data_IF_819904139187
#
_entry.id   IF_819904139187
#
_cell.length_a   1.000
_cell.length_b   1.000
_cell.length_c   1.000
_cell.angle_alpha   90.00
_cell.angle_beta   90.00
_cell.angle_gamma   90.00
#
_symmetry.space_group_name_H-M   'P 1'
#
loop_
_entity.id
_entity.type
_entity.pdbx_description
1 polymer ?
#
# COMPACT_ATOMS: atom_id res chain seq x y z
N UNK A 1 19.58 -23.64 -24.00
CA UNK A 1 18.90 -24.09 -22.51
C UNK A 1 17.14 -23.59 -23.16
N UNK A 2 16.32 -24.97 -23.20
CA UNK A 2 15.11 -25.26 -22.92
C UNK A 2 14.42 -25.06 -21.81
N UNK A 3 13.68 -23.55 -21.29
CA UNK A 3 12.76 -23.26 -20.51
C UNK A 3 11.55 -24.65 -20.68
N UNK A 4 12.05 -26.04 -19.93
CA UNK A 4 10.53 -26.94 -19.84
C UNK A 4 9.43 -26.37 -19.16
N UNK A 5 8.56 -25.72 -20.24
CA UNK A 5 7.40 -24.91 -19.11
C UNK A 5 7.08 -26.00 -18.37
N UNK A 6 7.04 -26.54 -17.33
CA UNK A 6 6.74 -26.86 -15.96
C UNK A 6 5.09 -26.63 -15.85
N UNK A 7 4.34 -26.85 -16.74
CA UNK A 7 3.15 -26.92 -16.65
C UNK A 7 2.35 -28.24 -15.89
N UNK A 8 1.65 -27.62 -14.44
CA UNK A 8 0.99 -28.43 -13.55
C UNK A 8 0.14 -28.87 -14.12
N UNK A 9 0.06 -30.26 -14.99
CA UNK A 9 -1.46 -30.64 -15.70
C UNK A 9 -2.01 -31.48 -14.68
N UNK A 10 -2.08 -31.24 -13.04
CA UNK A 10 -2.90 -32.03 -12.33
C UNK A 10 -3.79 -31.03 -11.82
N UNK A 11 -3.72 -29.82 -11.69
CA UNK A 11 -4.45 -28.47 -11.81
C UNK A 11 -6.11 -28.90 -11.63
N UNK A 12 -5.97 -29.12 -13.31
CA UNK A 12 -7.28 -29.08 -13.85
C UNK A 12 -8.26 -30.51 -13.54
N UNK A 13 -7.17 -31.81 -12.91
CA UNK A 13 -8.21 -32.63 -12.37
C UNK A 13 -8.03 -32.55 -11.32
N UNK A 14 -8.01 -31.80 -10.22
CA UNK A 14 -8.31 -31.22 -8.99
C UNK A 14 -10.22 -31.34 -8.94
N UNK A 15 -11.00 -31.76 -7.88
CA UNK A 15 -12.11 -31.55 -7.90
C UNK A 15 -12.14 -29.74 -7.76
N UNK A 16 -13.66 -29.53 -7.61
CA UNK A 16 -13.35 -27.97 -8.01
C UNK A 16 -13.64 -27.37 -7.02
N UNK A 17 -13.72 -27.61 -5.69
CA UNK A 17 -14.47 -27.48 -4.31
C UNK A 17 -12.75 -26.65 -4.25
N UNK A 18 -11.90 -28.06 -4.31
CA UNK A 18 -9.99 -27.55 -4.53
C UNK A 18 -9.81 -26.63 -5.37
N UNK A 19 -9.91 -26.58 -6.30
CA UNK A 19 -9.30 -25.57 -7.22
C UNK A 19 -9.74 -24.28 -6.88
N UNK A 20 -11.21 -24.17 -6.52
CA UNK A 20 -11.82 -23.02 -6.03
C UNK A 20 -10.86 -22.38 -4.60
N UNK A 21 -10.74 -23.45 -3.65
CA UNK A 21 -9.86 -23.02 -2.15
C UNK A 21 -8.70 -22.68 -2.96
N UNK A 22 -7.90 -23.14 -3.89
CA UNK A 22 -6.72 -22.84 -4.20
C UNK A 22 -6.35 -21.58 -4.50
N UNK A 23 -7.90 -20.68 -5.65
CA UNK A 23 -7.47 -19.47 -6.12
C UNK A 23 -7.70 -18.62 -5.23
N UNK A 24 -8.91 -19.17 -3.84
CA UNK A 24 -8.83 -18.11 -2.89
C UNK A 24 -7.80 -17.96 -2.12
N UNK A 25 -6.85 -18.48 -1.52
CA UNK A 25 -5.63 -19.02 -1.04
C UNK A 25 -4.82 -18.23 -1.86
N UNK A 26 -4.63 -18.08 -2.99
CA UNK A 26 -3.85 -17.33 -3.69
C UNK A 26 -3.99 -15.98 -4.38
N UNK A 27 -5.41 -15.32 -3.83
CA UNK A 27 -5.65 -13.99 -3.25
C UNK A 27 -4.42 -13.10 -2.95
N UNK A 28 -3.94 -12.16 -3.51
CA UNK A 28 -3.46 -11.38 -2.57
C UNK A 28 -4.16 -10.71 -1.33
N UNK A 29 -3.53 -10.26 -0.06
CA UNK A 29 -3.90 -8.94 0.68
C UNK A 29 -3.52 -7.87 0.18
N UNK A 30 -3.87 -6.95 -0.45
CA UNK A 30 -3.47 -5.80 -0.90
C UNK A 30 -3.34 -4.67 -0.17
N UNK A 31 -3.31 -3.39 0.00
CA UNK A 31 -3.23 -1.94 0.57
C UNK A 31 -3.87 -1.45 -0.67
N UNK A 32 -5.51 -0.86 -0.31
CA UNK A 32 -6.35 -0.22 -1.20
C UNK A 32 -5.94 1.44 -0.80
N UNK A 33 -5.39 1.72 -1.62
CA UNK A 33 -4.76 3.00 -1.35
C UNK A 33 -5.71 4.27 -1.92
N UNK A 34 -6.42 5.18 -0.97
CA UNK A 34 -6.61 6.05 -1.52
C UNK A 34 -6.83 7.44 -2.22
N UNK A 35 -5.19 7.14 -1.97
CA UNK A 35 -4.37 7.99 -3.24
C UNK A 35 -2.70 8.03 -3.02
N UNK A 36 -2.02 9.08 -3.85
CA UNK A 36 -1.07 8.51 -4.94
C UNK A 36 -0.14 9.25 -3.62
N UNK A 37 0.78 8.85 -2.91
CA UNK A 37 1.70 9.79 -2.10
C UNK A 37 2.59 10.34 -3.29
N UNK A 38 3.07 11.90 -2.30
CA UNK A 38 3.64 12.85 -3.09
C UNK A 38 5.52 12.25 -3.00
N UNK A 39 5.86 12.24 -3.98
CA UNK A 39 7.35 11.48 -3.44
C UNK A 39 8.30 12.14 -2.74
N UNK A 40 8.17 13.70 -2.62
CA UNK A 40 9.28 14.74 -2.03
C UNK A 40 9.14 14.32 -0.53
N UNK A 41 7.55 13.95 -0.44
CA UNK A 41 7.12 13.43 1.39
C UNK A 41 7.42 11.83 1.85
N UNK A 42 8.13 10.85 0.66
CA UNK A 42 8.61 9.65 0.62
C UNK A 42 9.93 9.97 0.72
N UNK A 43 10.64 10.86 0.63
CA UNK A 43 12.00 10.67 0.34
C UNK A 43 13.08 11.86 1.01
N UNK A 44 12.04 12.43 1.72
CA UNK A 44 12.15 13.40 2.58
C UNK A 44 13.48 14.94 2.18
N UNK A 45 12.66 14.93 1.22
CA UNK A 45 14.05 15.73 0.33
C UNK A 45 15.46 15.61 0.41
N UNK A 46 15.85 14.42 1.33
CA UNK A 46 16.94 14.31 0.95
C UNK A 46 17.83 12.90 0.16
N UNK A 47 16.62 12.10 -0.22
CA UNK A 47 17.34 11.43 -1.09
C UNK A 47 17.47 11.85 -2.39
N UNK A 48 18.36 11.30 -3.48
CA UNK A 48 18.99 11.51 -4.75
C UNK A 48 17.95 11.00 -5.66
N UNK A 49 16.98 9.65 -5.44
CA UNK A 49 16.31 9.33 -6.59
C UNK A 49 14.95 10.12 -5.86
N UNK A 50 14.45 10.33 -6.33
CA UNK A 50 13.11 10.41 -6.78
C UNK A 50 12.59 9.43 -8.10
N UNK A 51 11.58 8.57 -7.28
CA UNK A 51 10.84 7.59 -8.43
C UNK A 51 9.41 8.53 -8.31
N UNK A 52 9.09 8.09 -9.38
CA UNK A 52 7.53 8.82 -9.43
C UNK A 52 6.08 7.71 -9.14
N UNK A 53 5.93 7.70 -7.64
CA UNK A 53 5.51 6.55 -6.83
C UNK A 53 3.97 6.52 -7.84
N UNK A 54 2.95 7.47 -8.70
CA UNK A 54 1.84 7.02 -9.09
C UNK A 54 2.29 5.90 -10.08
N UNK A 55 2.79 5.33 -10.57
CA UNK A 55 2.95 4.45 -11.60
C UNK A 55 2.51 2.73 -10.73
N UNK A 56 2.98 3.20 -9.27
CA UNK A 56 2.68 1.98 -8.50
C UNK A 56 1.54 1.99 -8.01
N UNK A 57 1.12 3.07 -7.49
CA UNK A 57 -0.23 3.41 -7.40
C UNK A 57 -1.35 2.85 -8.37
N UNK A 58 -1.11 3.46 -9.56
CA UNK A 58 -2.31 2.99 -10.62
C UNK A 58 -1.96 1.75 -11.43
N UNK A 59 -0.95 0.76 -11.13
CA UNK A 59 -0.74 -0.50 -10.89
C UNK A 59 -1.99 -0.95 -10.17
N UNK A 60 -1.56 -0.69 -8.49
CA UNK A 60 -2.42 -1.10 -7.33
C UNK A 60 -3.99 -0.90 -7.61
N UNK A 61 -4.25 0.37 -8.23
CA UNK A 61 -5.31 0.68 -8.07
C UNK A 61 -6.61 -0.46 -9.13
N UNK A 62 -5.75 -1.43 -9.94
CA UNK A 62 -6.29 -1.89 -10.60
C UNK A 62 -6.85 -3.57 -10.00
N UNK A 63 -7.40 -4.29 -10.45
CA UNK A 63 -7.91 -5.42 -9.80
C UNK A 63 -6.73 -6.30 -9.99
N UNK A 64 -6.67 -7.38 -9.07
CA UNK A 64 -5.61 -8.48 -9.02
C UNK A 64 -5.22 -8.98 -10.62
N UNK A 65 -3.99 -9.49 -10.36
CA UNK A 65 -3.96 -10.21 -12.07
C UNK A 65 -4.29 -11.67 -11.86
N UNK A 66 -4.26 -12.14 -10.95
CA UNK A 66 -4.89 -13.26 -10.65
C UNK A 66 -6.31 -13.81 -11.81
N UNK A 67 -7.54 -12.52 -11.88
CA UNK A 67 -8.34 -12.22 -12.70
C UNK A 67 -8.32 -12.20 -13.83
N UNK A 68 -6.75 -12.35 -14.51
CA UNK A 68 -7.00 -12.91 -15.63
C UNK A 68 -6.07 -14.20 -16.14
N UNK A 69 -5.93 -14.71 -15.19
CA UNK A 69 -5.10 -16.31 -15.31
C UNK A 69 -6.37 -17.11 -16.14
N UNK A 70 -7.56 -17.01 -15.71
CA UNK A 70 -8.43 -18.17 -16.24
C UNK A 70 -10.07 -17.50 -15.55
N UNK A 71 -11.06 -18.02 -16.23
CA UNK A 71 -12.87 -17.67 -16.09
C UNK A 71 -12.59 -18.00 -14.61
N UNK A 72 -12.18 -19.23 -14.07
CA UNK A 72 -12.34 -19.73 -12.47
C UNK A 72 -11.85 -18.65 -12.07
N UNK A 73 -10.60 -18.67 -11.49
CA UNK A 73 -9.94 -17.70 -11.04
C UNK A 73 -10.67 -16.23 -10.99
N UNK A 74 -11.11 -15.96 -12.57
CA UNK A 74 -11.81 -14.47 -12.30
C UNK A 74 -12.82 -14.48 -11.09
N UNK A 75 -13.86 -15.71 -11.62
CA UNK A 75 -15.05 -15.24 -10.82
C UNK A 75 -14.60 -15.69 -9.35
N UNK A 76 -13.63 -16.16 -8.63
CA UNK A 76 -13.37 -16.04 -7.40
C UNK A 76 -13.00 -14.95 -6.76
N UNK A 77 -12.14 -13.94 -7.54
CA UNK A 77 -11.83 -12.54 -7.72
C UNK A 77 -13.14 -11.80 -7.22
N UNK A 78 -13.74 -11.75 -8.18
CA UNK A 78 -15.08 -11.44 -8.29
C UNK A 78 -16.13 -12.22 -6.68
N UNK A 79 -15.99 -13.06 -6.39
CA UNK A 79 -16.58 -13.44 -5.43
C UNK A 79 -16.64 -12.13 -4.01
N UNK A 80 -15.68 -11.75 -3.35
CA UNK A 80 -15.74 -10.38 -2.62
C UNK A 80 -15.40 -9.11 -3.20
N UNK A 81 -14.64 -9.02 -4.28
CA UNK A 81 -13.41 -7.75 -5.05
C UNK A 81 -14.78 -7.06 -6.26
N UNK A 82 -14.41 -5.55 -6.07
CA UNK A 82 -14.90 -4.76 -6.72
C UNK A 82 -14.47 -3.72 -7.09
N UNK A 83 -14.61 -2.63 -8.35
CA UNK A 83 -14.31 -1.32 -8.09
C UNK A 83 -14.88 -0.81 -7.46
N UNK A 84 -14.60 0.10 -6.41
CA UNK A 84 -15.18 1.36 -6.15
C UNK A 84 -15.19 2.49 -7.41
N UNK A 85 -15.76 2.26 -7.79
CA UNK A 85 -16.54 3.81 -8.99
C UNK A 85 -17.59 4.74 -8.21
N UNK A 86 -17.40 5.96 -8.20
CA UNK A 86 -17.94 7.20 -7.76
C UNK A 86 -19.30 6.96 -8.11
N UNK A 87 -20.34 5.62 -8.76
CA UNK A 87 -21.30 6.03 -9.44
C UNK A 87 -21.97 5.04 -8.17
N UNK A 88 -21.97 5.18 -6.71
CA UNK A 88 -23.20 5.30 -5.85
C UNK A 88 -23.15 6.57 -5.09
N UNK A 89 -23.19 7.73 -5.20
CA UNK A 89 -23.39 9.09 -4.81
C UNK A 89 -24.69 9.20 -3.51
N UNK A 90 -25.55 8.16 -3.38
CA UNK A 90 -26.52 7.67 -2.58
C UNK A 90 -26.45 7.26 -1.74
N UNK A 91 -25.03 6.26 -1.41
CA UNK A 91 -24.60 5.69 -0.06
C UNK A 91 -23.38 5.99 0.46
N UNK A 92 -22.31 6.93 -0.05
CA UNK A 92 -21.58 8.01 0.62
C UNK A 92 -21.92 8.94 1.19
N UNK A 93 -21.57 8.54 2.55
CA UNK A 93 -21.70 10.12 3.14
C UNK A 93 -21.34 11.50 2.80
N UNK A 94 -21.97 12.01 2.49
CA UNK A 94 -21.12 13.84 1.71
C UNK A 94 -20.07 14.29 2.68
N UNK A 95 -19.75 14.02 4.08
CA UNK A 95 -18.64 14.37 4.77
C UNK A 95 -17.53 13.48 3.99
N UNK A 96 -17.65 12.32 3.35
CA UNK A 96 -16.27 11.44 2.94
C UNK A 96 -16.04 12.10 1.51
N UNK A 97 -17.06 13.05 0.81
CA UNK A 97 -16.82 13.22 -0.32
C UNK A 97 -15.58 14.75 -0.25
N UNK A 98 -14.42 14.16 -0.80
CA UNK A 98 -13.15 15.07 -1.02
C UNK A 98 -12.59 15.11 -2.38
N UNK A 99 -11.54 15.59 -2.82
CA UNK A 99 -11.18 15.82 -4.26
C UNK A 99 -9.87 15.97 -4.01
N UNK A 100 -9.07 15.73 -4.73
CA UNK A 100 -7.78 16.13 -5.01
C UNK A 100 -6.91 15.75 -6.42
N UNK A 101 -5.80 16.34 -6.94
CA UNK A 101 -5.39 15.24 -8.46
C UNK A 101 -4.93 14.06 -8.13
N UNK A 102 -4.38 13.60 -6.56
CA UNK A 102 -3.65 12.31 -6.44
C UNK A 102 -5.15 11.44 -5.94
N UNK A 103 -6.22 11.91 -5.70
CA UNK A 103 -7.16 10.78 -5.61
C UNK A 103 -7.13 9.56 -6.60
N UNK A 104 -7.76 8.80 -5.87
CA UNK A 104 -7.45 7.08 -6.65
C UNK A 104 -8.97 6.14 -7.15
N UNK A 105 -9.78 6.09 -7.79
CA UNK A 105 -10.42 4.91 -7.92
C UNK A 105 -9.96 3.40 -8.12
N UNK A 106 -10.66 3.04 -6.90
CA UNK A 106 -9.76 1.50 -6.62
C UNK A 106 -10.54 0.14 -6.86
N UNK A 107 -10.06 -0.60 -7.33
CA UNK A 107 -10.44 -1.73 -6.61
C UNK A 107 -10.13 -2.37 -5.06
N UNK A 108 -11.31 -2.87 -4.43
CA UNK A 108 -10.90 -3.39 -3.17
C UNK A 108 -11.45 -5.02 -2.50
N UNK A 109 -11.14 -5.67 -2.11
CA UNK A 109 -11.69 -6.63 -1.15
C UNK A 109 -11.90 -6.41 -0.22
N UNK A 110 -13.01 -6.90 0.60
CA UNK A 110 -13.41 -5.84 2.18
C UNK A 110 -13.06 -7.29 2.81
N UNK A 111 -13.03 -8.21 2.34
CA UNK A 111 -12.57 -9.51 3.13
C UNK A 111 -10.68 -9.46 3.53
N UNK A 112 -10.25 -9.12 2.71
CA UNK A 112 -8.74 -9.02 2.21
C UNK A 112 -8.08 -8.17 2.86
N UNK A 113 -7.99 -6.72 2.13
CA UNK A 113 -7.65 -5.45 1.81
C UNK A 113 -7.81 -4.60 3.25
N UNK A 114 -6.65 -3.82 3.43
CA UNK A 114 -6.28 -2.55 4.20
C UNK A 114 -6.63 -1.29 3.41
N UNK A 115 -7.48 -0.75 3.72
CA UNK A 115 -7.79 0.97 3.30
C UNK A 115 -6.39 1.77 3.79
N UNK A 116 -5.63 2.44 2.86
CA UNK A 116 -4.64 3.03 3.10
C UNK A 116 -4.35 4.40 2.71
N UNK A 117 -4.05 5.88 3.15
CA UNK A 117 -4.41 7.21 3.08
C UNK A 117 -2.80 7.49 3.38
N UNK A 118 -2.39 7.97 1.92
CA UNK A 118 -0.84 8.69 2.10
C UNK A 118 -0.99 10.15 2.30
N UNK A 119 -2.15 10.73 2.26
CA UNK A 119 -2.14 12.11 2.01
C UNK A 119 -1.57 12.52 3.24
N UNK A 120 -0.99 13.82 3.09
CA UNK A 120 -0.50 15.01 4.58
C UNK A 120 -0.47 16.63 4.69
N UNK A 121 -0.54 16.85 4.91
CA UNK A 121 -0.83 18.32 5.03
C UNK A 121 -0.06 19.07 3.69
N UNK A 122 0.96 18.59 3.53
CA UNK A 122 2.10 19.40 2.82
C UNK A 122 1.46 18.92 1.45
N UNK A 123 0.33 18.28 1.23
CA UNK A 123 -0.31 18.03 -0.23
C UNK A 123 -0.98 18.95 -1.11
N UNK A 124 -1.73 19.59 0.41
CA UNK A 124 -3.10 21.02 -0.14
C UNK A 124 -2.18 21.50 -1.10
N UNK A 125 -1.08 22.22 -0.83
CA UNK A 125 -0.10 23.12 -2.19
C UNK A 125 -0.04 22.72 -3.61
N UNK A 126 0.52 21.08 -3.33
CA UNK A 126 0.10 20.70 -5.06
C UNK A 126 -1.00 20.03 -5.45
N UNK A 127 -1.37 19.31 -4.71
CA UNK A 127 -2.73 18.41 -5.33
C UNK A 127 -4.26 19.33 -5.07
N UNK A 128 -4.07 20.23 -4.61
CA UNK A 128 -5.57 21.00 -4.12
C UNK A 128 -6.31 20.45 -3.84
N UNK A 129 -6.26 19.61 -2.72
CA UNK A 129 -7.47 19.14 -1.79
C UNK A 129 -8.65 19.84 -1.62
N UNK A 130 -9.85 19.64 -1.50
CA UNK A 130 -11.04 20.00 -1.28
C UNK A 130 -11.40 19.15 -0.45
N UNK A 131 -12.48 19.33 0.54
CA UNK A 131 -12.87 18.33 1.91
C UNK A 131 -11.72 17.33 2.51
N UNK A 132 -12.35 16.50 3.26
CA UNK A 132 -10.95 15.94 4.22
C UNK A 132 -11.28 14.53 4.00
N UNK A 133 -10.06 14.38 3.66
CA UNK A 133 -9.73 13.04 3.20
C UNK A 133 -9.69 11.85 4.55
N UNK A 134 -9.43 12.23 5.68
CA UNK A 134 -9.86 11.40 6.53
C UNK A 134 -11.10 10.77 7.29
N UNK A 135 -12.19 11.22 6.59
CA UNK A 135 -13.79 11.09 6.34
C UNK A 135 -14.28 9.45 5.08
N UNK A 136 -13.49 9.55 4.76
CA UNK A 136 -13.40 8.81 3.71
C UNK A 136 -12.76 7.60 3.65
N UNK A 137 -11.50 7.60 4.49
CA UNK A 137 -10.77 7.06 4.99
C UNK A 137 -11.11 6.18 6.42
N UNK A 138 -11.83 6.79 7.10
CA UNK A 138 -12.90 6.02 8.57
C UNK A 138 -13.84 5.19 7.81
N UNK A 139 -14.70 5.84 6.87
CA UNK A 139 -15.36 5.52 6.00
C UNK A 139 -15.16 3.84 5.61
N UNK A 140 -14.54 4.37 4.89
CA UNK A 140 -13.60 2.81 4.08
C UNK A 140 -13.06 1.82 4.79
N UNK A 141 -12.01 2.18 5.95
CA UNK A 141 -11.89 1.49 7.27
C UNK A 141 -12.99 0.66 8.07
N UNK A 142 -14.35 1.50 7.74
CA UNK A 142 -15.41 0.44 8.44
C UNK A 142 -15.70 -0.92 7.97
N UNK A 143 -15.76 -0.86 6.25
CA UNK A 143 -15.89 -1.76 5.79
C UNK A 143 -14.97 -3.16 5.61
N UNK A 144 -13.74 -2.58 5.66
CA UNK A 144 -12.97 -3.31 5.27
C UNK A 144 -12.59 -4.24 6.23
N UNK A 145 -12.62 -5.35 6.76
CA UNK A 145 -12.06 -6.39 7.74
C UNK A 145 -10.70 -6.24 8.45
N UNK A 146 -9.36 -5.96 7.80
CA UNK A 146 -8.57 -5.17 7.92
C UNK A 146 -7.97 -3.98 8.65
N UNK A 147 -9.26 -2.72 8.67
CA UNK A 147 -9.41 -1.92 8.65
C UNK A 147 -8.58 -0.82 8.22
N UNK A 148 -8.07 0.40 8.27
CA UNK A 148 -7.66 1.61 8.12
C UNK A 148 -6.18 1.39 8.27
N UNK A 149 -5.36 2.46 7.85
CA UNK A 149 -3.88 3.01 8.11
C UNK A 149 -4.06 4.58 7.25
N UNK A 150 -2.91 4.44 7.80
CA UNK A 150 -2.54 6.30 7.46
C UNK A 150 -1.17 6.04 7.80
N UNK A 151 -0.59 7.67 7.37
CA UNK A 151 0.98 7.70 7.36
C UNK A 151 0.82 8.38 8.58
N UNK A 152 2.56 8.69 9.45
CA UNK A 152 2.77 8.92 10.78
C UNK A 152 2.49 10.66 10.33
N UNK A 153 3.18 11.56 9.44
CA UNK A 153 2.92 12.45 8.66
C UNK A 153 1.24 13.27 8.69
N UNK A 154 0.63 12.45 8.83
CA UNK A 154 -1.13 12.83 8.42
C UNK A 154 -1.10 12.99 10.04
N UNK A 155 -0.98 11.49 11.24
CA UNK A 155 -1.02 11.62 12.11
C UNK A 155 -0.73 12.85 13.19
N UNK A 156 0.31 12.86 12.72
CA UNK A 156 1.10 13.91 13.36
C UNK A 156 0.77 15.74 13.55
N UNK A 157 -0.24 15.68 12.46
CA UNK A 157 -0.95 16.95 12.00
C UNK A 157 -2.37 17.16 12.51
N UNK A 158 -3.26 15.97 12.34
CA UNK A 158 -4.33 16.04 13.06
C UNK A 158 -5.54 16.91 13.71
N UNK A 159 -5.90 17.67 13.78
CA UNK A 159 -6.81 18.61 14.10
C UNK A 159 -7.98 17.70 15.46
N UNK A 160 -7.88 18.43 16.46
CA UNK A 160 -9.30 18.09 17.51
C UNK A 160 -10.14 16.98 16.72
N UNK A 161 -10.90 17.62 15.69
CA UNK A 161 -11.87 16.84 15.12
C UNK A 161 -11.08 15.44 14.19
N UNK A 162 -10.18 15.50 13.85
CA UNK A 162 -9.31 14.20 12.79
C UNK A 162 -8.83 13.41 14.25
N UNK A 163 -8.73 13.68 15.56
CA UNK A 163 -8.67 12.72 16.68
C UNK A 163 -10.20 12.24 17.02
N UNK A 164 -11.21 13.27 17.24
CA UNK A 164 -11.71 12.31 17.14
C UNK A 164 -12.70 11.86 16.52
N UNK A 165 -12.51 11.70 15.03
CA UNK A 165 -12.68 10.77 13.83
C UNK A 165 -11.64 9.47 13.62
N UNK A 166 -10.76 9.39 14.49
CA UNK A 166 -10.01 8.15 14.63
C UNK A 166 -10.77 7.92 15.87
N UNK A 167 -10.96 8.25 16.41
CA UNK A 167 -11.41 7.60 18.36
C UNK A 167 -12.87 6.78 17.21
N UNK A 168 -13.39 6.81 16.19
CA UNK A 168 -14.79 6.18 15.37
C UNK A 168 -14.36 4.51 15.31
N UNK A 169 -13.22 4.46 15.34
CA UNK A 169 -12.93 2.92 14.82
C UNK A 169 -11.75 2.25 16.15
N UNK A 170 -11.53 1.38 16.95
CA UNK A 170 -10.76 0.63 17.99
C UNK A 170 -9.32 0.74 17.76
N UNK A 171 -9.01 0.30 16.23
CA UNK A 171 -7.72 0.01 15.57
C UNK A 171 -7.42 0.55 14.43
N UNK A 172 -5.73 1.54 14.57
CA UNK A 172 -5.48 2.43 13.27
C UNK A 172 -3.83 1.29 13.05
N UNK A 173 -3.40 1.13 11.74
CA UNK A 173 -2.14 1.21 11.61
C UNK A 173 -1.54 2.02 10.95
N UNK A 174 -0.57 2.53 11.85
CA UNK A 174 0.18 3.82 11.39
C UNK A 174 1.63 3.85 10.62
N UNK A 175 1.60 4.04 9.20
CA UNK A 175 2.80 3.53 8.45
C UNK A 175 3.65 4.76 8.69
N UNK A 176 4.55 4.17 9.11
CA UNK A 176 6.30 5.03 9.76
C UNK A 176 6.98 5.90 9.27
N UNK A 177 7.60 5.11 7.82
CA UNK A 177 8.00 5.39 6.90
C UNK A 177 7.70 4.79 5.53
N UNK A 178 8.14 5.14 4.20
CA UNK A 178 7.42 4.45 3.00
C UNK A 178 9.16 4.25 2.54
N UNK A 179 9.58 2.76 1.91
CA UNK A 179 10.52 2.23 1.13
C UNK A 179 10.07 1.83 0.02
N UNK A 180 11.02 2.08 -1.16
CA UNK A 180 10.64 1.68 -2.19
C UNK A 180 11.85 0.88 -2.75
N UNK A 181 11.29 -0.67 -2.99
CA UNK A 181 11.81 -1.33 -3.74
C UNK A 181 12.37 -1.64 -5.60
N UNK A 182 13.49 -0.96 -6.06
CA UNK A 182 13.75 -1.13 -7.09
C UNK A 182 13.47 -2.14 -7.92
N UNK A 183 13.10 -3.01 -8.35
CA UNK A 183 12.73 -4.61 -9.08
C UNK A 183 12.13 -4.61 -10.27
N UNK A 184 12.16 -5.82 -11.01
CA UNK A 184 11.16 -5.98 -12.06
C UNK A 184 10.43 -6.88 -11.11
N UNK A 185 9.07 -6.69 -12.37
CA UNK A 185 7.64 -7.27 -11.51
C UNK A 185 8.14 -8.59 -11.18
N UNK A 186 8.76 -9.26 -12.43
CA UNK A 186 9.21 -10.71 -12.27
C UNK A 186 10.13 -11.30 -10.99
N UNK A 187 11.10 -10.08 -10.47
CA UNK A 187 11.54 -10.38 -8.91
C UNK A 187 10.68 -10.01 -8.12
N UNK A 188 9.61 -9.17 -7.89
CA UNK A 188 9.38 -8.90 -7.15
C UNK A 188 7.93 -9.85 -6.62
N UNK A 189 7.55 -10.49 -7.80
CA UNK A 189 6.64 -11.76 -7.77
C UNK A 189 7.39 -13.17 -7.32
N UNK A 190 8.44 -13.56 -7.62
CA UNK A 190 9.26 -14.38 -7.52
C UNK A 190 10.35 -14.56 -6.24
N UNK A 191 10.03 -13.24 -5.12
CA UNK A 191 9.99 -13.50 -4.31
C UNK A 191 9.53 -13.36 -3.30
N UNK A 192 7.81 -13.69 -3.41
CA UNK A 192 6.56 -13.50 -2.71
C UNK A 192 6.38 -12.92 -2.33
N UNK A 193 6.92 -11.61 -1.94
CA UNK A 193 6.46 -10.28 -1.01
C UNK A 193 5.47 -9.61 -1.65
N UNK A 194 5.54 -9.52 -3.22
CA UNK A 194 4.72 -8.52 -3.61
C UNK A 194 3.32 -9.29 -4.34
N UNK A 195 3.20 -9.92 -3.78
CA UNK A 195 1.95 -11.17 -4.44
C UNK A 195 2.31 -12.13 -5.42
N UNK A 196 1.62 -13.42 -5.68
CA UNK A 196 2.38 -14.07 -6.87
C UNK A 196 2.82 -14.03 -7.41
N UNK A 197 1.93 -13.25 -7.85
CA UNK A 197 1.80 -12.47 -9.56
C UNK A 197 2.21 -11.20 -9.88
N UNK A 198 3.18 -10.65 -8.68
CA UNK A 198 3.43 -9.54 -8.40
C UNK A 198 2.22 -7.99 -8.64
N UNK A 199 0.80 -8.71 -8.48
CA UNK A 199 0.24 -8.05 -7.87
C UNK A 199 -0.38 -7.48 -6.63
N UNK A 200 0.30 -7.15 -5.88
CA UNK A 200 0.38 -6.19 -4.47
C UNK A 200 2.07 -5.67 -4.71
N UNK A 201 1.54 -4.38 -5.49
CA UNK A 201 3.18 -3.59 -5.41
C UNK A 201 3.16 -3.09 -4.44
N UNK A 202 1.99 -2.86 -3.05
CA UNK A 202 2.11 -1.99 -1.94
C UNK A 202 1.74 -2.65 -1.18
N UNK A 203 2.93 -2.99 0.11
CA UNK A 203 2.40 -3.97 1.40
C UNK A 203 3.07 -2.85 2.30
N UNK A 204 2.20 -3.05 3.40
CA UNK A 204 2.11 -2.71 4.87
C UNK A 204 2.25 -3.71 6.14
N UNK A 205 3.64 -3.56 6.81
CA UNK A 205 4.40 -4.52 7.44
C UNK A 205 4.11 -4.40 8.78
N UNK A 206 3.78 -4.93 9.57
CA UNK A 206 3.99 -4.32 11.33
C UNK A 206 5.83 -4.44 11.86
N UNK A 207 6.30 -3.40 12.44
CA UNK A 207 7.28 -3.52 12.75
C UNK A 207 7.72 -4.59 13.25
N UNK A 208 6.71 -5.45 14.30
CA UNK A 208 7.13 -6.75 14.81
C UNK A 208 7.28 -8.05 14.31
N UNK A 209 6.81 -7.91 12.61
CA UNK A 209 7.51 -8.90 11.84
C UNK A 209 8.58 -9.22 11.44
N UNK A 210 9.36 -9.16 12.13
CA UNK A 210 10.96 -8.82 11.87
C UNK A 210 11.36 -10.10 10.81
N UNK A 211 10.65 -11.19 11.01
CA UNK A 211 11.09 -12.39 9.41
C UNK A 211 10.82 -11.45 7.98
N UNK A 212 9.27 -10.77 7.92
CA UNK A 212 9.10 -9.96 7.03
C UNK A 212 9.63 -8.84 6.57
N UNK A 213 9.62 -8.03 7.66
CA UNK A 213 10.70 -6.68 8.00
C UNK A 213 11.76 -7.02 7.01
N UNK A 214 12.63 -7.90 7.67
CA UNK A 214 14.12 -8.32 7.41
C UNK A 214 13.80 -9.15 5.56
N UNK A 215 13.25 -9.42 5.38
CA UNK A 215 13.19 -10.36 3.35
C UNK A 215 12.79 -9.24 3.19
N UNK A 216 12.06 -7.74 3.43
CA UNK A 216 11.87 -6.85 2.05
C UNK A 216 12.99 -6.56 2.38
N UNK A 217 13.69 -5.72 3.28
CA UNK A 217 15.08 -4.84 3.17
C UNK A 217 16.07 -5.71 2.66
N UNK A 218 16.15 -6.93 2.93
CA UNK A 218 17.30 -8.02 2.54
C UNK A 218 17.00 -7.86 0.71
N UNK A 219 15.69 -7.94 0.48
CA UNK A 219 15.20 -7.69 -1.30
C UNK A 219 15.93 -6.43 -1.64
N UNK A 220 15.43 -5.68 -0.96
CA UNK A 220 15.97 -3.92 -1.32
C UNK A 220 17.23 -4.13 -1.44
N UNK A 221 17.98 -4.37 -0.11
CA UNK A 221 19.37 -4.05 -0.53
C UNK A 221 20.23 -5.04 -1.47
N UNK A 222 19.52 -6.18 -1.61
CA UNK A 222 20.11 -6.98 -2.85
C UNK A 222 19.85 -6.26 -4.50
N UNK A 223 18.79 -5.90 -4.38
CA UNK A 223 18.20 -5.08 -5.10
C UNK A 223 19.30 -3.75 -5.76
N UNK A 224 20.11 -3.05 -4.73
CA UNK A 224 20.65 -1.65 -4.94
C UNK A 224 21.97 -2.27 -5.04
N UNK A 225 22.75 -3.91 -5.08
CA UNK A 225 23.89 -4.36 -5.21
C UNK A 225 24.29 -4.71 -6.84
N UNK A 226 22.88 -5.21 -7.32
CA UNK A 226 23.04 -5.52 -8.65
C UNK A 226 22.51 -4.88 -9.37
N UNK A 227 23.38 -4.78 -10.78
CA UNK A 227 23.21 -3.96 -11.92
C UNK A 227 23.73 -2.93 -12.03
N UNK A 228 23.60 -1.96 -13.21
CA UNK A 228 23.84 -0.66 -13.31
C UNK A 228 23.25 0.68 -13.06
N UNK A 229 23.03 0.54 -11.39
CA UNK A 229 22.42 1.47 -10.49
C UNK A 229 23.49 2.83 -10.60
N UNK A 230 22.70 4.02 -11.25
CA UNK A 230 23.49 5.40 -11.66
C UNK A 230 23.56 5.54 -9.68
N UNK A 231 21.89 6.11 -9.29
CA UNK A 231 21.67 6.51 -8.17
C UNK A 231 21.23 5.71 -7.18
N UNK A 232 21.82 5.34 -6.10
CA UNK A 232 21.35 4.56 -4.78
C UNK A 232 20.50 5.36 -4.16
N UNK A 233 19.60 4.33 -3.19
CA UNK A 233 18.60 5.34 -2.34
C UNK A 233 19.40 4.67 -1.08
N UNK A 234 19.06 6.02 0.19
CA UNK A 234 19.82 4.77 1.52
C UNK A 234 18.67 4.37 2.12
N UNK A 235 18.94 3.07 2.23
CA UNK A 235 17.85 2.07 3.43
C UNK A 235 18.53 2.35 4.73
N UNK A 236 17.30 3.13 5.45
CA UNK A 236 17.69 3.03 6.85
C UNK A 236 16.89 2.05 7.77
N UNK A 237 17.80 1.13 8.16
CA UNK A 237 16.95 0.07 9.49
C UNK A 237 17.09 0.30 10.54
N UNK A 238 15.68 1.33 10.89
CA UNK A 238 15.33 1.53 12.79
C UNK A 238 15.07 0.34 13.57
N UNK A 239 14.98 0.18 14.96
CA UNK A 239 14.75 -0.70 15.25
C UNK A 239 13.06 -0.91 15.89
N UNK A 240 12.36 -2.08 15.83
CA UNK A 240 11.22 -1.85 16.40
C UNK A 240 10.74 -1.05 17.45
N UNK A 241 11.79 -0.98 18.59
CA UNK A 241 11.32 -0.56 19.39
C UNK A 241 11.58 0.96 19.36
N UNK A 242 12.63 1.22 18.28
CA UNK A 242 12.89 2.92 18.20
C UNK A 242 11.21 3.50 17.47
N UNK A 243 10.76 2.85 16.44
CA UNK A 243 9.69 3.44 15.43
C UNK A 243 8.50 3.22 16.58
N UNK A 244 8.28 1.98 17.58
CA UNK A 244 7.06 1.77 18.71
C UNK A 244 7.11 3.15 19.91
N UNK A 245 8.33 3.17 20.12
CA UNK A 245 8.57 4.22 20.74
C UNK A 245 7.76 5.69 20.68
N UNK A 246 8.36 6.31 19.13
CA UNK A 246 8.00 7.67 18.45
C UNK A 246 6.52 7.37 18.10
N UNK A 247 6.09 6.69 17.97
CA UNK A 247 4.47 6.77 17.66
C UNK A 247 3.44 6.91 19.25
N UNK A 248 4.32 5.83 19.93
CA UNK A 248 3.88 5.66 21.81
C UNK A 248 3.84 7.43 21.82
N UNK A 249 4.62 8.15 21.72
CA UNK A 249 5.00 9.44 22.60
C UNK A 249 4.53 10.30 21.65
N UNK A 250 3.85 9.79 20.50
CA UNK A 250 3.03 10.86 19.45
C UNK A 250 1.86 10.74 19.81
N UNK A 251 1.63 9.49 20.16
CA UNK A 251 -0.17 9.24 20.28
C UNK A 251 -0.61 9.61 22.14
N UNK A 252 0.32 9.32 23.40
CA UNK A 252 0.11 10.05 24.16
C UNK A 252 0.31 11.37 24.14
N UNK A 253 1.29 12.41 23.45
CA UNK A 253 1.14 13.79 22.70
C UNK A 253 -0.20 14.64 22.39
N UNK A 254 -0.90 13.30 21.19
CA UNK A 254 -2.05 14.24 20.75
C UNK A 254 -2.93 13.75 21.39
N UNK A 255 -3.65 12.60 22.07
CA UNK A 255 -4.72 11.96 23.03
C UNK A 255 -4.68 12.38 24.40
N UNK A 256 -3.34 12.98 24.61
CA UNK A 256 -3.23 13.26 26.42
C UNK A 256 -3.36 12.00 27.35
N UNK A 257 -3.68 10.79 26.44
CA UNK A 257 -3.39 9.23 27.40
C UNK A 257 -3.70 7.98 26.59
N UNK A 258 -2.83 7.19 26.62
CA UNK A 258 -3.12 5.82 25.57
C UNK A 258 -4.48 5.11 26.13
N UNK A 259 -5.45 5.94 26.98
CA UNK A 259 -6.48 4.95 27.57
C UNK A 259 -7.70 5.82 26.44
N UNK A 260 -7.10 7.05 26.21
CA UNK A 260 -8.44 7.78 25.20
C UNK A 260 -8.36 7.58 23.96
N UNK A 261 -6.79 6.97 23.57
CA UNK A 261 -6.82 6.87 21.95
C UNK A 261 -7.03 5.32 21.68
N UNK A 262 -7.51 5.27 20.03
CA UNK A 262 -7.33 3.83 19.45
C UNK A 262 -6.43 2.88 19.49
N UNK A 263 -6.28 1.51 19.29
CA UNK A 263 -4.85 1.06 19.13
C UNK A 263 -4.02 1.28 18.00
N UNK A 264 -3.28 1.95 18.09
CA UNK A 264 -1.88 2.26 16.87
C UNK A 264 -0.90 1.43 16.66
N UNK A 265 -0.73 0.64 15.54
CA UNK A 265 0.45 -0.19 15.03
C UNK A 265 1.12 0.57 14.40
N UNK A 266 2.27 0.16 14.85
CA UNK A 266 3.30 0.84 13.67
C UNK A 266 3.95 0.61 12.66
N UNK A 267 4.18 0.27 11.48
CA UNK A 267 4.08 -0.84 10.33
C UNK A 267 5.50 0.45 9.17
N UNK A 268 6.01 -0.53 8.17
CA UNK A 268 6.47 -0.19 7.35
C UNK A 268 5.86 0.05 6.17
N UNK A 269 5.81 0.84 5.31
CA UNK A 269 5.12 0.36 4.15
C UNK A 269 6.29 0.33 2.73
N UNK A 270 6.08 -1.10 1.99
CA UNK A 270 7.02 -1.36 0.73
C UNK A 270 5.97 -1.41 -0.35
N UNK A 271 7.32 -0.34 -1.17
CA UNK A 271 6.11 -0.28 -2.62
C UNK A 271 7.36 -0.40 -3.53
N UNK A 272 7.04 -1.23 -4.54
CA UNK A 272 7.75 -1.88 -5.91
C UNK A 272 7.81 -1.05 -6.72
N UNK A 273 8.87 -0.41 -7.25
CA UNK A 273 9.20 0.33 -8.36
C UNK A 273 9.75 -0.14 -9.63
N UNK A 274 9.01 -0.60 -11.20
CA UNK A 274 9.44 -1.44 -11.31
C UNK A 274 9.64 -0.83 -12.91
N UNK A 275 9.79 0.50 -12.37
CA UNK A 275 10.46 1.75 -13.57
C UNK A 275 11.86 1.70 -13.18
N UNK A 276 12.83 1.18 -12.30
CA UNK A 276 14.23 1.30 -12.21
C UNK A 276 14.73 2.31 -12.20
N UNK A 277 13.74 3.51 -11.04
CA UNK A 277 14.57 5.07 -11.39
C UNK A 277 15.69 4.70 -11.21
N UNK A 278 16.92 4.25 -10.43
CA UNK A 278 17.89 4.32 -9.73
C UNK A 278 19.14 4.27 -11.11
N UNK A 279 18.32 3.60 -12.28
CA UNK A 279 19.09 3.39 -13.03
C UNK A 279 19.44 4.54 -14.62
N UNK A 280 18.43 5.40 -13.96
CA UNK A 280 17.90 6.03 -15.07
C UNK A 280 19.05 7.68 -14.82
N UNK A 281 19.01 8.15 -13.33
CA UNK A 281 19.50 8.81 -12.98
C UNK A 281 18.91 10.27 -13.28
N UNK A 282 18.09 10.69 -13.41
CA UNK A 282 17.14 11.55 -13.93
C UNK A 282 15.58 11.03 -13.66
N UNK A 283 15.07 11.78 -12.98
CA UNK A 283 13.27 11.38 -13.49
C UNK A 283 13.08 12.16 -14.86
N UNK A 284 12.74 11.02 -16.03
CA UNK A 284 12.28 11.29 -17.21
C UNK A 284 11.05 12.31 -17.06
N UNK A 285 10.97 14.05 -16.71
CA UNK A 285 10.01 14.79 -16.79
C UNK A 285 9.17 14.34 -18.54
N UNK A 286 9.07 13.31 -19.19
CA UNK A 286 8.31 12.66 -19.72
C UNK A 286 7.01 12.15 -19.03
N UNK A 287 5.91 13.11 -19.53
CA UNK A 287 4.75 12.65 -19.22
C UNK A 287 4.20 11.75 -20.25
N UNK A 288 3.88 10.62 -19.52
CA UNK A 288 3.94 9.41 -20.63
C UNK A 288 2.69 9.96 -20.81
N UNK A 289 1.86 9.39 -21.84
CA UNK A 289 0.51 9.86 -22.92
C UNK A 289 -0.45 8.88 -21.84
#
# INVERSE_FOLDING_TARGET
MEVSERIFHLFPRLPAELRLAIWRECLPRRVSELDCPLPDEVFDWIQPVLCDLRHTSFANRCRPMIALVCREARAVVFETGFPIVETDDFLVPDECDWTGFNQLEQWIDPTRDLSHLNFCPGYEVQYFVDGNPLFDLVWQAGWVHRGGSLRLPLFKYCETSDLQLLQKRPSWVVVMRVLVVHASRRVGAASGLFGLLGDAPVQVVDVNDQARVTAFFDLAEECEREGDIRVRQTLYRESPEALSRELHDLVVKRFGSRQQAPKMHPALMFRLCTKMCNHSGLADDEPCP
#
